data_IF_913552230124
#
_entry.id   IF_913552230124
#
_cell.length_a   1.000
_cell.length_b   1.000
_cell.length_c   1.000
_cell.angle_alpha   90.00
_cell.angle_beta   90.00
_cell.angle_gamma   90.00
#
_symmetry.space_group_name_H-M   'P 1'
#
loop_
_entity.id
_entity.type
_entity.pdbx_description
1 polymer ?
#
# COMPACT_ATOMS: atom_id res chain seq x y z
N UNK A 1 25.81 -7.79 -2.95
CA UNK A 1 25.60 -6.62 -2.10
C UNK A 1 23.84 -6.34 -1.65
N UNK A 2 23.42 -6.00 -2.87
CA UNK A 2 21.93 -5.39 -2.83
C UNK A 2 21.22 -5.96 -2.58
N UNK A 3 21.02 -7.08 -2.63
CA UNK A 3 20.43 -8.14 -1.97
C UNK A 3 20.30 -8.59 -0.29
N UNK A 4 21.37 -8.51 -0.08
CA UNK A 4 21.85 -8.22 1.71
C UNK A 4 21.39 -7.29 2.36
N UNK A 5 21.53 -6.16 1.52
CA UNK A 5 21.36 -4.51 1.98
C UNK A 5 19.50 -4.71 2.17
N UNK A 6 19.10 -5.13 0.75
CA UNK A 6 17.56 -5.17 0.99
C UNK A 6 16.62 -5.70 1.91
N UNK A 7 17.62 -7.26 1.71
CA UNK A 7 16.86 -7.89 2.66
C UNK A 7 16.84 -7.55 4.24
N UNK A 8 17.94 -7.19 4.81
CA UNK A 8 18.16 -6.52 6.12
C UNK A 8 17.51 -5.18 6.14
N UNK A 9 16.71 -4.01 5.22
CA UNK A 9 16.00 -3.05 5.30
C UNK A 9 14.58 -3.70 5.61
N UNK A 10 14.30 -5.12 4.76
CA UNK A 10 12.87 -5.54 4.65
C UNK A 10 12.76 -6.03 5.90
N UNK A 11 13.91 -6.62 6.62
CA UNK A 11 13.69 -7.52 7.85
C UNK A 11 13.40 -6.17 8.92
N UNK A 12 13.71 -4.90 8.65
CA UNK A 12 13.72 -3.94 9.80
C UNK A 12 12.74 -3.28 9.58
N UNK A 13 11.77 -3.06 8.38
CA UNK A 13 10.70 -2.21 7.92
C UNK A 13 9.50 -3.08 9.02
N UNK A 14 9.46 -4.49 8.49
CA UNK A 14 8.46 -5.38 9.37
C UNK A 14 8.53 -5.64 10.36
N UNK A 15 9.48 -5.36 11.11
CA UNK A 15 10.00 -5.99 12.50
C UNK A 15 9.12 -4.57 12.94
N UNK A 16 9.25 -3.40 12.73
CA UNK A 16 8.77 -1.71 12.88
C UNK A 16 7.64 -1.78 12.30
N UNK A 17 6.85 -2.93 11.69
CA UNK A 17 5.36 -2.41 11.60
C UNK A 17 5.50 -1.62 10.32
N UNK A 18 6.72 -1.26 9.57
CA UNK A 18 6.12 0.40 9.01
C UNK A 18 5.07 0.39 7.45
N UNK A 19 5.37 -1.19 7.15
CA UNK A 19 5.05 -1.36 6.28
C UNK A 19 3.77 -1.81 6.18
N UNK A 20 2.28 -1.33 5.94
CA UNK A 20 0.96 -1.78 6.68
C UNK A 20 0.21 -2.83 5.35
N UNK A 21 -0.71 -3.09 5.66
CA UNK A 21 -1.18 -4.29 5.13
C UNK A 21 -1.85 -3.61 3.20
N UNK A 22 -1.85 -2.26 3.77
CA UNK A 22 -2.63 -1.83 2.31
C UNK A 22 -1.40 -1.35 1.53
N UNK A 23 0.06 -1.73 1.64
CA UNK A 23 1.11 -1.58 0.67
C UNK A 23 1.66 -2.50 0.23
N UNK A 24 1.20 -3.11 -0.71
CA UNK A 24 0.74 -4.43 -1.87
C UNK A 24 1.65 -4.35 -2.57
N UNK A 25 2.93 -3.09 -3.09
CA UNK A 25 4.08 -2.88 -3.87
C UNK A 25 5.22 -3.43 -2.80
N UNK A 26 5.30 -3.44 -0.96
CA UNK A 26 6.16 -3.53 -0.98
C UNK A 26 5.81 -5.14 0.05
N UNK A 27 5.01 -5.51 -0.65
CA UNK A 27 4.55 -7.16 0.45
C UNK A 27 4.58 -8.21 -0.56
N UNK A 28 4.96 -9.34 -0.55
CA UNK A 28 5.31 -10.73 -0.98
C UNK A 28 4.02 -11.62 -1.73
N UNK A 29 3.80 -11.62 -3.13
CA UNK A 29 2.38 -12.09 -2.98
C UNK A 29 1.18 -11.25 -2.86
N UNK A 30 1.81 -10.01 -3.38
CA UNK A 30 0.29 -8.97 -3.69
C UNK A 30 0.67 -8.17 -5.09
N UNK A 31 -0.43 -7.23 -5.19
CA UNK A 31 0.22 -6.67 -6.87
C UNK A 31 -0.21 -5.02 -6.93
N UNK A 32 0.64 -4.30 -6.81
CA UNK A 32 0.19 -2.56 -7.19
C UNK A 32 -1.34 -2.68 -7.85
N UNK A 33 -1.60 -3.77 -9.02
CA UNK A 33 -2.86 -3.74 -9.30
C UNK A 33 -4.50 -4.07 -8.65
N UNK A 34 -3.82 -5.01 -8.07
CA UNK A 34 -4.76 -5.10 -6.90
C UNK A 34 -5.21 -4.02 -6.05
N UNK A 35 -3.97 -3.52 -5.41
CA UNK A 35 -4.07 -2.33 -4.70
C UNK A 35 -5.01 -1.42 -5.04
N UNK A 36 -5.12 -0.81 -6.22
CA UNK A 36 -5.69 -0.20 -7.27
C UNK A 36 -6.79 -0.65 -7.11
N UNK A 37 -7.71 -1.64 -7.28
CA UNK A 37 -8.72 -2.49 -7.17
C UNK A 37 -9.39 -2.20 -6.19
N UNK A 38 -8.69 -2.39 -4.98
CA UNK A 38 -8.96 -2.09 -3.73
C UNK A 38 -9.54 -0.48 -3.30
N UNK A 39 -8.25 -0.02 -3.75
CA UNK A 39 -8.39 1.24 -3.28
C UNK A 39 -9.78 1.57 -3.92
N UNK A 40 -9.81 1.49 -5.02
CA UNK A 40 -10.75 1.85 -6.39
C UNK A 40 -12.29 1.28 -5.27
N UNK A 41 -12.73 0.27 -5.24
CA UNK A 41 -13.74 -0.22 -4.38
C UNK A 41 -14.24 -0.02 -3.26
N UNK A 42 -12.72 0.87 -2.50
CA UNK A 42 -13.33 1.38 -1.30
C UNK A 42 -13.87 3.01 -1.11
N UNK A 43 -13.53 3.66 -1.93
CA UNK A 43 -13.71 4.90 -2.48
C UNK A 43 -15.03 4.64 -3.19
N UNK A 44 -15.75 3.94 -4.35
CA UNK A 44 -16.67 4.04 -4.72
C UNK A 44 -17.70 3.32 -3.89
N UNK A 45 -17.34 2.98 -2.87
CA UNK A 45 -18.48 2.15 -1.79
C UNK A 45 -18.67 3.50 -0.57
N UNK A 46 -17.59 4.27 -0.23
CA UNK A 46 -17.76 5.50 0.70
C UNK A 46 -18.61 6.07 -0.19
N UNK A 47 -18.58 7.05 -1.50
CA UNK A 47 -19.41 7.71 -1.80
C UNK A 47 -21.01 7.21 -1.96
N UNK A 48 -20.71 6.05 -2.77
CA UNK A 48 -22.26 5.32 -2.79
C UNK A 48 -23.20 5.03 -1.17
N UNK A 49 -22.55 5.29 -0.27
CA UNK A 49 -23.04 5.13 1.26
C UNK A 49 -23.42 6.42 1.66
N UNK A 50 -23.09 7.67 0.29
CA UNK A 50 -22.70 9.17 1.10
C UNK A 50 -22.22 9.10 2.78
N UNK A 51 -21.65 8.14 2.43
CA UNK A 51 -20.68 8.34 4.23
C UNK A 51 -19.30 8.89 5.08
N UNK A 52 -18.89 9.95 3.84
CA UNK A 52 -17.90 10.94 3.90
C UNK A 52 -17.40 12.12 2.88
N UNK A 53 -16.72 12.36 3.42
CA UNK A 53 -15.54 12.90 1.88
C UNK A 53 -14.33 12.04 2.23
N UNK A 54 -13.44 11.48 0.99
CA UNK A 54 -12.58 10.87 0.64
C UNK A 54 -11.21 11.87 0.49
N UNK A 55 -9.99 11.80 0.65
CA UNK A 55 -9.40 12.74 0.32
C UNK A 55 -8.19 11.83 -0.02
N UNK A 56 -7.72 11.67 -1.14
CA UNK A 56 -6.51 10.90 -1.31
C UNK A 56 -5.27 11.53 -1.75
N UNK A 57 -4.28 11.27 -1.27
CA UNK A 57 -3.00 12.00 -1.80
C UNK A 57 -2.06 10.72 -2.64
N UNK A 58 -1.66 11.21 -3.69
CA UNK A 58 -0.98 10.55 -4.55
C UNK A 58 0.86 11.05 -4.54
N UNK A 59 1.63 10.13 -3.75
CA UNK A 59 3.24 9.84 -3.86
C UNK A 59 3.45 9.66 -4.85
N UNK A 60 3.77 10.73 -6.01
CA UNK A 60 4.74 10.14 -7.47
C UNK A 60 6.52 10.39 -6.87
N UNK A 61 7.32 8.96 -6.65
CA UNK A 61 8.95 9.47 -6.74
C UNK A 61 9.62 9.31 -7.88
N UNK A 62 9.25 10.09 -8.67
CA UNK A 62 10.56 9.51 -9.87
C UNK A 62 11.85 9.53 -9.55
#
# INVERSE_FOLDING_TARGET
>A
MEHCVVSRIWEHLNHHHVITTEEHGFRNGMSCETQLTEAMNDWTSTLNKRKGQIDVILLDFL
#
